data_IF_177543693286
#
_entry.id   IF_177543693286
#
_cell.length_a   1.000
_cell.length_b   1.000
_cell.length_c   1.000
_cell.angle_alpha   90.00
_cell.angle_beta   90.00
_cell.angle_gamma   90.00
#
_symmetry.space_group_name_H-M   'P 1'
#
loop_
_entity.id
_entity.type
_entity.pdbx_description
1 polymer ?
#
# COMPACT_ATOMS: atom_id res chain seq x y z
N UNK A 1 -79.40 -10.49 -21.84
CA UNK A 1 -78.83 -10.31 -23.18
C UNK A 1 -78.47 -8.94 -23.77
N UNK A 2 -76.82 -8.79 -23.12
CA UNK A 2 -76.43 -7.29 -24.28
C UNK A 2 -74.95 -7.26 -24.01
N UNK A 3 -74.09 -7.27 -25.04
CA UNK A 3 -73.10 -7.48 -25.60
C UNK A 3 -72.03 -6.12 -25.00
N UNK A 4 -71.32 -6.87 -23.97
CA UNK A 4 -70.39 -6.37 -23.83
C UNK A 4 -69.24 -5.84 -25.15
N UNK A 5 -69.35 -4.57 -25.17
CA UNK A 5 -68.13 -4.00 -26.44
C UNK A 5 -66.58 -3.45 -26.39
N UNK A 6 -65.58 -4.38 -26.46
CA UNK A 6 -64.92 -4.42 -25.92
C UNK A 6 -63.83 -3.17 -26.83
N UNK A 7 -63.79 -2.36 -26.43
CA UNK A 7 -63.46 -1.19 -27.46
C UNK A 7 -61.45 -1.36 -27.28
N UNK A 8 -61.07 -1.90 -28.47
CA UNK A 8 -59.48 -2.36 -28.97
C UNK A 8 -58.78 -0.63 -28.85
N UNK A 9 -58.58 -0.36 -27.29
CA UNK A 9 -57.38 0.38 -27.10
C UNK A 9 -56.47 0.47 -28.19
N UNK A 10 -55.75 1.09 -29.10
CA UNK A 10 -55.46 1.62 -30.12
C UNK A 10 -53.41 1.84 -29.34
N UNK A 11 -53.65 1.78 -27.78
CA UNK A 11 -52.31 2.08 -26.93
C UNK A 11 -51.62 1.26 -27.09
N UNK A 12 -51.53 -0.61 -26.99
CA UNK A 12 -51.22 -1.31 -27.35
C UNK A 12 -50.08 -1.90 -28.53
N UNK A 13 -50.83 -0.98 -29.79
CA UNK A 13 -49.83 -1.40 -30.96
C UNK A 13 -48.82 -0.34 -31.08
N UNK A 14 -48.65 0.22 -30.67
CA UNK A 14 -47.58 1.45 -30.45
C UNK A 14 -46.17 0.68 -29.85
N UNK A 15 -46.38 0.31 -28.96
CA UNK A 15 -45.56 -0.57 -28.05
C UNK A 15 -44.98 -1.27 -28.48
N UNK A 16 -45.72 -2.41 -28.94
CA UNK A 16 -45.42 -3.59 -29.77
C UNK A 16 -44.39 -3.08 -30.96
N UNK A 17 -44.31 -2.27 -32.29
CA UNK A 17 -43.56 -1.56 -33.04
C UNK A 17 -42.21 -1.06 -32.51
N UNK A 18 -42.37 -0.39 -30.96
CA UNK A 18 -40.96 0.68 -30.61
C UNK A 18 -40.51 -0.85 -30.03
N UNK A 19 -40.70 -1.90 -29.55
CA UNK A 19 -39.84 -3.06 -29.24
C UNK A 19 -39.63 -3.81 -30.20
N UNK A 20 -40.27 -4.13 -31.58
CA UNK A 20 -39.50 -4.50 -32.79
C UNK A 20 -38.78 -3.95 -33.65
N UNK A 21 -38.36 -2.21 -33.51
CA UNK A 21 -37.34 -2.15 -33.73
C UNK A 21 -36.26 -2.06 -33.42
N UNK A 22 -36.08 -1.57 -32.04
CA UNK A 22 -34.97 -2.50 -31.16
C UNK A 22 -34.19 -4.30 -31.27
N UNK A 23 -35.06 -4.58 -32.43
CA UNK A 23 -34.29 -5.98 -32.63
C UNK A 23 -33.42 -6.17 -33.83
N UNK A 24 -33.89 -5.45 -34.79
CA UNK A 24 -33.27 -4.97 -36.03
C UNK A 24 -32.41 -3.66 -36.38
N UNK A 25 -31.20 -3.58 -34.80
CA UNK A 25 -30.16 -3.15 -35.26
C UNK A 25 -29.46 -4.02 -36.35
N UNK A 26 -29.18 -3.27 -37.72
CA UNK A 26 -27.80 -4.19 -38.70
C UNK A 26 -26.34 -4.46 -37.77
N UNK A 27 -25.95 -5.75 -37.73
CA UNK A 27 -24.85 -6.25 -37.56
C UNK A 27 -23.84 -5.20 -37.80
N UNK A 28 -23.29 -4.34 -37.90
CA UNK A 28 -22.37 -3.21 -38.19
C UNK A 28 -20.61 -4.19 -38.22
N UNK A 29 -20.62 -4.09 -39.54
CA UNK A 29 -19.67 -5.43 -39.80
C UNK A 29 -18.13 -4.03 -40.20
N UNK A 30 -18.06 -3.27 -39.34
CA UNK A 30 -16.64 -2.54 -38.68
C UNK A 30 -16.79 -1.57 -37.43
N UNK A 31 -16.71 -2.23 -36.73
CA UNK A 31 -15.73 -1.70 -35.69
C UNK A 31 -14.03 -2.27 -36.02
N UNK A 32 -12.90 -2.13 -36.89
CA UNK A 32 -12.15 -2.45 -36.91
C UNK A 32 -11.39 -1.53 -35.76
N UNK A 33 -10.53 -1.87 -34.90
CA UNK A 33 -9.48 -1.31 -34.44
C UNK A 33 -10.08 -0.76 -33.06
N UNK A 34 -10.56 -1.65 -31.73
CA UNK A 34 -10.44 -1.22 -30.60
C UNK A 34 -9.44 -2.22 -29.55
N UNK A 35 -8.46 -2.86 -30.80
CA UNK A 35 -7.35 -3.47 -30.62
C UNK A 35 -6.43 -2.48 -30.78
N UNK A 36 -5.97 -2.24 -29.64
CA UNK A 36 -4.07 -1.71 -29.30
C UNK A 36 -4.81 0.57 -28.75
N UNK A 37 -5.81 0.30 -27.91
CA UNK A 37 -4.79 1.14 -26.81
C UNK A 37 -4.47 -0.29 -25.47
N UNK A 38 -3.15 -0.61 -25.84
CA UNK A 38 -2.35 -1.09 -24.55
C UNK A 38 -2.26 0.29 -24.05
N UNK A 39 -2.46 -0.06 -22.91
CA UNK A 39 -2.66 1.20 -21.13
C UNK A 39 -0.86 1.22 -21.70
N UNK A 40 -0.44 2.62 -22.06
CA UNK A 40 0.97 2.95 -21.85
C UNK A 40 0.80 3.19 -19.84
N UNK A 41 1.83 1.84 -19.87
CA UNK A 41 2.05 1.93 -18.26
C UNK A 41 2.63 3.24 -17.78
N UNK A 42 1.77 4.46 -17.84
CA UNK A 42 2.56 5.39 -17.21
C UNK A 42 3.63 5.19 -16.20
N UNK A 43 4.84 5.08 -16.73
CA UNK A 43 6.08 5.72 -15.56
C UNK A 43 5.64 6.38 -14.58
N UNK A 44 4.87 5.62 -13.17
CA UNK A 44 4.83 5.87 -12.05
C UNK A 44 6.25 6.76 -11.67
N UNK A 45 6.60 8.05 -11.70
CA UNK A 45 7.29 8.69 -10.65
C UNK A 45 7.34 7.46 -9.90
N UNK A 46 8.87 7.26 -9.19
CA UNK A 46 9.03 7.21 -7.78
C UNK A 46 8.68 7.88 -6.56
N UNK A 47 7.85 7.60 -5.60
CA UNK A 47 7.29 8.81 -4.48
C UNK A 47 8.35 10.10 -3.96
N UNK A 48 9.85 8.94 -4.31
CA UNK A 48 10.72 9.85 -3.37
C UNK A 48 11.84 9.31 -4.42
N UNK A 49 12.85 10.07 -4.21
CA UNK A 49 14.52 10.02 -4.75
C UNK A 49 15.63 10.20 -3.35
N UNK A 50 16.84 9.65 -3.89
CA UNK A 50 17.56 9.97 -3.04
C UNK A 50 18.39 11.22 -2.83
N UNK A 51 18.79 12.05 -1.64
CA UNK A 51 18.95 13.27 -1.47
C UNK A 51 17.99 13.62 -0.85
N UNK A 52 16.14 13.10 -0.36
CA UNK A 52 15.15 13.78 -0.06
C UNK A 52 15.21 13.55 1.19
N UNK A 53 14.51 14.97 1.95
CA UNK A 53 13.93 14.68 3.21
C UNK A 53 12.64 14.93 3.22
N UNK A 54 11.82 14.02 4.12
CA UNK A 54 9.92 14.30 4.05
C UNK A 54 10.11 14.54 5.60
N UNK A 55 8.98 15.24 5.63
CA UNK A 55 8.76 15.92 7.25
C UNK A 55 7.76 15.87 7.62
N UNK A 56 6.92 15.30 8.13
CA UNK A 56 5.34 15.18 8.28
C UNK A 56 5.00 15.30 9.83
N UNK A 57 4.05 16.48 10.13
CA UNK A 57 3.54 16.56 11.18
C UNK A 57 2.39 15.25 11.62
N UNK A 58 2.28 14.77 13.07
CA UNK A 58 1.39 13.97 13.77
C UNK A 58 0.12 14.85 14.09
N UNK A 59 -0.57 15.17 14.10
CA UNK A 59 -1.60 15.41 14.78
C UNK A 59 -3.18 14.58 15.49
N UNK A 60 -3.01 14.93 16.16
CA UNK A 60 -4.98 14.35 16.79
C UNK A 60 -5.95 15.39 17.10
N UNK A 61 -7.15 15.38 17.12
CA UNK A 61 -7.81 16.52 17.42
C UNK A 61 -7.51 18.03 17.65
N UNK A 62 -6.37 18.32 16.47
CA UNK A 62 -5.77 19.72 16.05
C UNK A 62 -4.65 19.57 16.94
N UNK A 63 -4.17 18.48 18.35
CA UNK A 63 -3.03 18.81 19.22
C UNK A 63 -1.67 17.88 18.05
N UNK A 64 -0.57 19.18 17.88
CA UNK A 64 0.17 18.24 17.66
C UNK A 64 1.03 17.57 18.30
N UNK A 65 0.65 15.92 17.94
CA UNK A 65 1.13 14.38 18.94
C UNK A 65 2.70 14.49 18.48
N UNK A 66 3.43 14.94 17.41
CA UNK A 66 4.75 14.64 16.98
C UNK A 66 5.11 15.28 15.68
N UNK A 67 6.26 14.67 15.23
CA UNK A 67 6.92 14.88 13.93
C UNK A 67 7.60 13.62 13.53
N UNK A 68 7.54 12.96 12.55
CA UNK A 68 7.92 12.03 11.89
C UNK A 68 8.89 12.63 10.36
N UNK A 69 10.05 12.20 10.14
CA UNK A 69 10.85 12.31 9.37
C UNK A 69 11.30 11.22 8.77
N UNK A 70 11.36 10.83 7.43
CA UNK A 70 12.17 10.16 6.44
C UNK A 70 12.95 10.57 5.55
N UNK A 71 14.44 10.70 5.94
CA UNK A 71 15.68 10.63 4.75
C UNK A 71 15.79 9.64 3.81
N UNK A 72 16.27 9.85 3.13
CA UNK A 72 16.58 9.05 1.80
C UNK A 72 17.97 8.67 1.07
N UNK A 73 18.54 7.98 1.59
CA UNK A 73 20.02 7.98 0.78
C UNK A 73 20.51 6.95 -0.15
N UNK A 74 21.09 6.91 -0.74
CA UNK A 74 21.89 5.71 -1.68
C UNK A 74 22.84 4.78 -0.64
N UNK A 75 22.61 3.34 -0.88
CA UNK A 75 23.85 2.60 -0.25
C UNK A 75 24.34 1.84 -1.17
N UNK A 76 25.09 0.52 -0.70
CA UNK A 76 25.63 -0.48 -1.68
C UNK A 76 24.84 -1.05 -2.50
N UNK A 77 24.77 -1.25 -3.47
CA UNK A 77 23.99 -2.40 -4.56
C UNK A 77 24.13 -3.54 -3.72
N UNK A 78 23.09 -4.22 -3.60
CA UNK A 78 22.89 -5.60 -3.24
C UNK A 78 22.33 -6.54 -4.45
N UNK A 79 23.37 -7.83 -4.54
CA UNK A 79 22.89 -8.79 -6.14
C UNK A 79 22.49 -7.89 -7.47
N UNK A 80 23.81 -7.12 -7.55
CA UNK A 80 24.05 -6.34 -8.64
C UNK A 80 22.43 -5.21 -8.90
N UNK A 81 21.50 -4.83 -7.46
CA UNK A 81 20.12 -4.01 -7.88
C UNK A 81 20.99 -2.75 -6.76
N UNK A 82 20.18 -1.81 -7.24
CA UNK A 82 20.17 -0.34 -6.85
C UNK A 82 19.54 0.22 -5.71
N UNK A 83 20.18 0.01 -4.54
CA UNK A 83 19.13 0.12 -3.19
C UNK A 83 19.35 1.32 -2.92
N UNK A 84 17.87 1.74 -1.49
CA UNK A 84 17.96 2.88 -1.28
C UNK A 84 18.30 2.90 0.74
N UNK A 85 18.76 3.75 0.87
CA UNK A 85 18.19 3.33 2.55
C UNK A 85 17.34 4.29 3.36
N UNK A 86 16.17 4.27 3.76
CA UNK A 86 15.24 5.26 3.98
C UNK A 86 15.50 5.16 6.00
N UNK A 87 15.89 5.76 6.57
CA UNK A 87 15.90 6.79 7.53
C UNK A 87 15.08 7.13 8.01
N UNK A 88 14.27 6.44 8.91
CA UNK A 88 12.74 7.40 9.39
C UNK A 88 12.92 7.36 10.97
N UNK A 89 12.67 8.65 11.16
CA UNK A 89 12.06 9.34 12.81
C UNK A 89 11.19 9.61 13.36
N UNK A 90 10.54 9.01 14.46
CA UNK A 90 9.43 9.53 14.70
C UNK A 90 9.39 9.67 16.33
N UNK A 91 9.26 11.24 16.67
CA UNK A 91 9.23 12.10 17.70
C UNK A 91 7.96 12.67 18.33
N UNK A 92 7.85 12.69 19.60
CA UNK A 92 6.54 13.07 19.99
C UNK A 92 6.48 14.55 20.54
N UNK A 93 5.52 15.18 20.08
CA UNK A 93 5.95 16.47 20.41
C UNK A 93 5.79 16.98 22.12
N UNK A 94 5.89 18.24 22.87
CA UNK A 94 6.07 18.36 24.09
C UNK A 94 5.11 18.04 25.17
N UNK A 95 3.47 18.17 24.81
CA UNK A 95 2.29 17.52 24.90
C UNK A 95 2.21 16.19 25.31
N UNK A 96 2.31 15.44 24.63
CA UNK A 96 2.82 14.22 24.22
C UNK A 96 3.67 13.47 25.36
N UNK A 97 4.79 13.98 25.30
CA UNK A 97 6.22 13.88 25.71
C UNK A 97 5.90 13.82 27.27
N UNK A 98 5.25 14.59 27.65
CA UNK A 98 4.95 14.41 29.57
C UNK A 98 4.13 13.11 29.70
N UNK A 99 3.53 12.28 29.29
CA UNK A 99 3.04 11.29 29.42
C UNK A 99 3.52 10.24 28.36
N UNK A 100 3.81 10.05 27.32
CA UNK A 100 3.68 9.06 26.49
C UNK A 100 5.45 9.58 25.48
N UNK A 101 6.79 9.87 26.27
CA UNK A 101 7.45 9.85 25.10
C UNK A 101 7.78 9.07 24.44
N UNK A 102 8.13 9.89 22.98
CA UNK A 102 7.92 8.66 21.92
C UNK A 102 9.55 9.31 21.24
N UNK A 103 10.25 7.76 20.94
CA UNK A 103 11.51 8.70 20.55
C UNK A 103 11.87 6.95 19.25
N UNK A 104 11.51 7.05 18.33
CA UNK A 104 11.26 5.94 17.12
C UNK A 104 12.31 6.45 15.96
N UNK A 105 13.29 5.31 15.73
CA UNK A 105 13.87 4.98 14.40
C UNK A 105 13.71 3.86 13.83
N UNK A 106 13.84 4.00 12.65
CA UNK A 106 13.42 2.48 11.72
C UNK A 106 14.58 3.04 10.60
N UNK A 107 15.38 2.02 10.21
CA UNK A 107 16.33 1.95 9.03
C UNK A 107 15.91 0.89 8.37
N UNK A 108 15.14 0.97 7.20
CA UNK A 108 14.82 -0.20 5.95
C UNK A 108 15.73 -0.01 4.73
N UNK A 109 16.02 -1.06 4.36
CA UNK A 109 17.24 -0.91 3.01
C UNK A 109 16.27 -1.23 1.96
N UNK A 110 15.84 -0.71 0.97
CA UNK A 110 14.70 -1.15 -0.19
C UNK A 110 15.72 -1.16 -1.29
N UNK A 111 14.71 -2.09 -1.97
CA UNK A 111 15.26 -1.90 -3.87
C UNK A 111 14.81 -0.98 -4.47
N UNK A 112 15.64 0.18 -5.13
CA UNK A 112 15.02 1.72 -5.65
C UNK A 112 14.25 1.35 -6.41
N UNK A 113 14.18 0.33 -7.25
CA UNK A 113 13.11 0.14 -8.71
C UNK A 113 11.84 -0.48 -8.45
N UNK A 114 11.72 -1.22 -7.16
CA UNK A 114 10.79 -1.62 -6.79
C UNK A 114 10.16 -1.49 -5.26
N UNK A 115 11.08 -0.59 -4.73
CA UNK A 115 10.90 -0.49 -3.30
C UNK A 115 10.36 -1.39 -2.15
N UNK A 116 10.92 -2.50 -2.60
CA UNK A 116 10.58 -4.04 -1.61
C UNK A 116 11.74 -3.68 -0.92
N UNK A 117 11.64 -4.38 0.55
CA UNK A 117 12.40 -3.89 1.66
C UNK A 117 13.42 -5.47 1.70
N UNK A 118 14.57 -4.81 2.06
CA UNK A 118 15.41 -6.33 1.81
C UNK A 118 15.93 -6.30 3.73
N UNK A 119 16.11 -5.02 4.19
CA UNK A 119 16.10 -5.51 5.65
C UNK A 119 15.58 -4.01 6.25
N UNK A 120 15.17 -4.55 7.64
CA UNK A 120 14.56 -3.42 8.26
C UNK A 120 15.25 -2.94 9.79
N UNK A 121 15.73 -2.11 10.45
CA UNK A 121 16.08 -2.51 11.57
C UNK A 121 15.71 -1.21 12.66
N UNK A 122 14.94 -1.52 13.26
CA UNK A 122 14.02 -1.04 14.30
C UNK A 122 14.60 -0.66 15.58
N UNK A 123 14.50 0.65 16.16
CA UNK A 123 15.30 1.28 17.81
C UNK A 123 13.47 2.02 18.09
N UNK A 124 12.87 1.46 18.79
CA UNK A 124 11.67 2.09 19.46
C UNK A 124 11.71 2.56 20.97
N UNK A 125 11.77 3.40 21.35
CA UNK A 125 11.39 4.15 22.64
C UNK A 125 10.09 4.63 23.05
N UNK A 126 9.34 4.18 23.61
CA UNK A 126 8.07 4.04 23.66
C UNK A 126 7.38 4.32 24.99
N UNK A 127 7.59 5.35 25.78
CA UNK A 127 7.10 5.47 27.29
C UNK A 127 8.34 4.93 27.93
N UNK A 128 8.06 3.57 29.13
CA UNK A 128 9.31 3.18 29.89
C UNK A 128 9.56 1.98 28.78
N UNK A 129 9.12 1.64 27.61
CA UNK A 129 9.69 0.39 26.86
C UNK A 129 11.07 0.52 25.48
N UNK A 130 11.66 -0.01 25.72
CA UNK A 130 12.44 0.01 24.73
C UNK A 130 12.50 -1.26 24.06
N UNK A 131 12.60 -1.91 22.94
CA UNK A 131 12.96 -2.38 21.76
C UNK A 131 13.56 -2.14 20.48
N UNK A 132 14.60 -3.46 20.53
CA UNK A 132 15.52 -2.92 19.15
C UNK A 132 15.26 -4.31 18.51
N UNK A 133 15.25 -4.57 17.54
CA UNK A 133 14.90 -5.64 16.38
C UNK A 133 15.37 -5.16 14.70
N UNK A 134 15.71 -6.69 14.19
CA UNK A 134 16.32 -6.61 12.95
C UNK A 134 15.40 -7.85 12.12
N UNK A 135 14.95 -7.04 11.02
CA UNK A 135 14.39 -8.13 10.23
C UNK A 135 14.89 -8.23 8.78
N UNK A 136 15.25 -9.83 8.50
CA UNK A 136 15.07 -9.68 7.21
C UNK A 136 13.99 -9.70 6.22
N UNK A 137 14.29 -8.81 5.07
CA UNK A 137 12.78 -9.68 4.48
C UNK A 137 12.70 -10.10 2.91
N UNK A 138 12.31 -11.41 3.04
CA UNK A 138 12.76 -12.33 2.10
C UNK A 138 11.40 -12.91 0.94
N UNK A 139 11.16 -11.88 -0.27
CA UNK A 139 10.31 -12.15 -1.17
C UNK A 139 10.33 -13.84 -1.24
N UNK A 140 9.75 -14.31 -0.57
CA UNK A 140 8.55 -15.54 -0.35
C UNK A 140 7.75 -15.55 -1.59
N UNK A 141 7.97 -16.23 -2.56
CA UNK A 141 6.50 -16.53 -3.64
C UNK A 141 5.66 -18.05 -2.82
N UNK A 142 6.05 -18.38 -1.83
CA UNK A 142 4.98 -19.35 -0.70
C UNK A 142 5.71 -19.86 0.67
N UNK A 143 5.79 -19.38 1.53
CA UNK A 143 6.14 -19.89 2.57
C UNK A 143 4.86 -20.23 3.73
N UNK A 144 5.03 -21.44 4.66
CA UNK A 144 4.34 -22.01 5.46
C UNK A 144 5.28 -21.26 6.72
N UNK A 145 4.37 -20.70 7.48
CA UNK A 145 4.73 -20.56 8.57
C UNK A 145 5.44 -21.06 9.61
N UNK A 146 6.56 -20.81 10.26
CA UNK A 146 7.20 -22.01 11.17
C UNK A 146 7.09 -21.54 12.47
N UNK A 147 6.47 -22.27 13.48
CA UNK A 147 5.91 -21.63 15.39
C UNK A 147 7.65 -21.35 15.84
N UNK A 148 7.99 -22.68 15.28
CA UNK A 148 9.58 -23.04 16.40
C UNK A 148 10.72 -21.84 16.50
N UNK A 149 10.86 -20.98 14.89
CA UNK A 149 11.60 -19.93 14.95
C UNK A 149 10.78 -18.44 16.34
N UNK A 150 11.83 -18.50 16.69
CA UNK A 150 11.72 -17.03 17.61
C UNK A 150 11.48 -15.73 16.84
N UNK A 151 11.19 -16.20 15.63
CA UNK A 151 10.50 -14.89 14.74
C UNK A 151 9.59 -14.76 14.41
N UNK A 152 8.96 -13.36 15.00
CA UNK A 152 7.54 -12.98 14.85
C UNK A 152 6.86 -12.52 13.85
N UNK A 153 6.24 -13.03 12.77
CA UNK A 153 5.98 -12.69 11.76
C UNK A 153 5.53 -11.54 11.10
N UNK A 154 6.53 -10.43 11.01
CA UNK A 154 5.72 -9.16 10.81
C UNK A 154 5.69 -9.01 9.31
N UNK A 155 3.74 -9.50 9.22
CA UNK A 155 3.22 -9.15 7.95
C UNK A 155 3.40 -7.14 7.88
N UNK A 156 3.72 -7.11 6.56
CA UNK A 156 3.82 -5.57 6.39
C UNK A 156 2.80 -5.80 5.08
N UNK A 157 2.19 -4.77 5.79
CA UNK A 157 0.78 -4.19 5.33
C UNK A 157 0.99 -3.57 3.45
N UNK A 158 0.29 -4.26 2.70
CA UNK A 158 0.21 -4.57 1.45
C UNK A 158 1.23 -4.81 0.27
N UNK A 159 1.81 -5.85 1.16
CA UNK A 159 3.09 -6.62 0.08
C UNK A 159 3.06 -7.98 0.19
N UNK A 160 3.15 -9.06 -0.42
CA UNK A 160 3.37 -10.24 -0.42
C UNK A 160 4.84 -11.13 0.25
N UNK A 161 5.15 -9.79 0.76
CA UNK A 161 6.47 -10.37 1.33
C UNK A 161 6.02 -10.87 2.66
N UNK A 162 7.39 -12.16 2.67
CA UNK A 162 7.45 -12.34 4.09
C UNK A 162 8.60 -12.40 4.73
N UNK A 163 8.69 -11.29 6.28
CA UNK A 163 9.32 -11.15 6.74
C UNK A 163 9.96 -12.05 7.80
N UNK A 164 11.54 -12.59 7.91
CA UNK A 164 11.57 -13.08 9.37
C UNK A 164 12.67 -12.28 10.01
N UNK A 165 12.63 -11.97 11.43
CA UNK A 165 13.80 -10.97 11.95
C UNK A 165 14.13 -11.79 13.17
N UNK A 166 15.42 -11.76 13.75
CA UNK A 166 15.76 -11.69 14.80
C UNK A 166 15.54 -11.23 15.59
N UNK A 167 14.78 -11.07 16.61
CA UNK A 167 14.63 -10.39 17.86
C UNK A 167 15.95 -10.35 18.39
N UNK A 168 16.89 -9.36 18.05
CA UNK A 168 18.03 -9.06 18.94
C UNK A 168 17.57 -8.37 20.22
N UNK A 169 17.28 -9.60 21.80
CA UNK A 169 17.12 -8.25 22.69
C UNK A 169 18.81 -8.18 22.63
N UNK A 170 18.95 -7.18 22.42
CA UNK A 170 20.70 -6.62 23.05
C UNK A 170 20.19 -5.60 24.32
N UNK A 171 19.86 -7.08 25.29
CA UNK A 171 20.61 -6.73 26.66
C UNK A 171 21.94 -6.94 26.41
N UNK A 172 22.35 -5.98 26.27
CA UNK A 172 24.23 -6.07 26.45
C UNK A 172 24.52 -4.36 26.77
N UNK A 173 24.40 -4.53 28.33
CA UNK A 173 24.88 -3.26 29.28
C UNK A 173 26.14 -2.73 28.92
N UNK A 174 26.25 -2.07 28.50
CA UNK A 174 27.29 -0.78 29.14
C UNK A 174 27.08 0.70 29.15
#
# INVERSE_FOLDING_TARGET
>A
MSYFRIGLSHSCSLLSLLLLALVLVPDSPAQPALERLQPATLAVAPPFGAGERLTYTVSWFNIKAGTAVMEVSETSPIQGRAMLRLLTTATSGPMVTKFYPVDNRVESIVDAAKLSPQRMVFHRREGKKKNDFDVGCRHASHSTWDPRRNLLPVLCPGSSLTCAGNIADHERAS
#
